data_IF_434898086269
#
_entry.id   IF_434898086269
#
_cell.length_a   1.000
_cell.length_b   1.000
_cell.length_c   1.000
_cell.angle_alpha   90.00
_cell.angle_beta   90.00
_cell.angle_gamma   90.00
#
_symmetry.space_group_name_H-M   'P 1'
#
loop_
_entity.id
_entity.type
_entity.pdbx_description
1 polymer ?
#
# COMPACT_ATOMS: atom_id res chain seq x y z
N UNK A 1 -5.65 15.97 -0.39
CA UNK A 1 -6.24 15.33 1.15
C UNK A 1 -7.66 14.37 0.87
N UNK A 2 -8.24 14.18 -0.78
CA UNK A 2 -9.75 14.02 -1.10
C UNK A 2 -9.34 12.38 -1.95
N UNK A 3 -8.25 12.12 -2.31
CA UNK A 3 -8.36 11.24 -3.63
C UNK A 3 -7.82 9.88 -2.76
N UNK A 4 -6.68 10.05 -2.10
CA UNK A 4 -6.46 8.51 -1.70
C UNK A 4 -7.21 8.44 -0.36
N UNK A 5 -8.55 8.69 -0.33
CA UNK A 5 -9.23 7.60 0.63
C UNK A 5 -9.93 6.08 0.50
N UNK A 6 -10.18 5.57 1.05
CA UNK A 6 -10.37 3.47 1.02
C UNK A 6 -11.97 3.52 -0.14
N UNK A 7 -12.30 4.88 -0.22
CA UNK A 7 -13.47 4.74 -0.28
C UNK A 7 -13.98 5.72 -2.00
N UNK A 8 -12.41 6.17 -2.41
CA UNK A 8 -12.55 6.62 -3.96
C UNK A 8 -12.44 5.39 -4.69
N UNK A 9 -12.77 6.03 -6.12
CA UNK A 9 -12.93 5.40 -7.56
C UNK A 9 -11.20 5.33 -7.69
N UNK A 10 -10.36 6.16 -7.87
CA UNK A 10 -8.96 6.11 -8.08
C UNK A 10 -8.23 5.39 -7.46
N UNK A 11 -8.68 5.44 -5.91
CA UNK A 11 -8.24 4.39 -4.87
C UNK A 11 -8.16 2.45 -5.47
N UNK A 12 -9.46 2.53 -6.07
CA UNK A 12 -9.78 0.89 -6.28
C UNK A 12 -9.42 0.79 -7.67
N UNK A 13 -9.01 1.70 -8.42
CA UNK A 13 -8.39 1.60 -9.61
C UNK A 13 -7.21 1.50 -9.71
N UNK A 14 -5.91 2.58 -9.34
CA UNK A 14 -4.65 2.43 -8.96
C UNK A 14 -4.85 1.14 -8.32
N UNK A 15 -5.34 0.45 -6.94
CA UNK A 15 -5.32 -0.64 -6.33
C UNK A 15 -5.38 -1.52 -7.54
N UNK A 16 -6.24 -1.82 -8.33
CA UNK A 16 -6.63 -3.00 -8.99
C UNK A 16 -5.40 -2.92 -10.34
N UNK A 17 -4.77 -1.74 -10.75
CA UNK A 17 -4.17 -1.89 -11.56
C UNK A 17 -2.54 -2.16 -11.33
N UNK A 18 -2.08 -1.63 -9.68
CA UNK A 18 -1.26 -2.87 -8.89
C UNK A 18 -0.84 -4.41 -8.78
N UNK A 19 -1.75 -4.70 -8.68
CA UNK A 19 -2.43 -5.76 -8.10
C UNK A 19 -2.34 -6.47 -9.81
N UNK A 20 -2.91 -6.47 -10.76
CA UNK A 20 -2.21 -6.67 -11.79
C UNK A 20 -1.69 -6.17 -12.84
N UNK A 21 -0.69 -5.46 -12.10
CA UNK A 21 0.30 -5.21 -13.39
C UNK A 21 0.25 -4.49 -14.65
N UNK A 22 -0.77 -3.94 -14.23
CA UNK A 22 -1.39 -3.51 -15.59
C UNK A 22 -0.99 -1.91 -16.19
N UNK A 23 0.37 -1.78 -16.91
CA UNK A 23 1.16 -1.16 -17.15
C UNK A 23 0.42 -0.10 -17.53
N UNK A 24 -0.63 -0.22 -18.82
CA UNK A 24 -1.30 0.52 -19.26
C UNK A 24 -2.24 1.65 -18.13
N UNK A 25 -2.80 1.11 -17.48
CA UNK A 25 -3.48 1.61 -16.23
C UNK A 25 -2.78 2.53 -14.94
N UNK A 26 -1.17 2.11 -15.16
CA UNK A 26 -0.18 3.01 -14.03
C UNK A 26 0.38 3.57 -14.80
N UNK A 27 0.06 4.07 -16.03
CA UNK A 27 0.65 5.07 -16.82
C UNK A 27 -0.40 6.17 -17.31
N UNK A 28 -1.69 5.75 -17.64
CA UNK A 28 -2.59 6.64 -17.22
C UNK A 28 -2.97 7.18 -15.70
N UNK A 29 -2.74 6.41 -14.59
CA UNK A 29 -2.81 6.76 -13.40
C UNK A 29 -1.29 7.66 -13.00
N UNK A 30 -0.80 7.27 -13.45
CA UNK A 30 0.78 7.96 -13.19
C UNK A 30 1.03 9.42 -12.50
N UNK A 31 -0.47 10.35 -13.05
CA UNK A 31 -0.18 11.83 -12.10
C UNK A 31 -0.86 11.77 -10.34
N UNK A 32 -1.26 10.59 -10.15
CA UNK A 32 -2.19 10.49 -9.22
C UNK A 32 -1.09 9.34 -8.31
N UNK A 33 -0.29 8.79 -9.01
CA UNK A 33 0.82 8.25 -8.53
C UNK A 33 1.92 9.27 -7.83
N UNK A 34 1.84 10.29 -8.88
CA UNK A 34 2.94 11.19 -8.30
C UNK A 34 2.98 11.96 -7.57
N UNK A 35 1.48 12.80 -7.40
CA UNK A 35 0.87 13.26 -6.28
C UNK A 35 1.05 12.43 -5.05
N UNK A 36 0.86 11.10 -4.45
CA UNK A 36 0.66 10.16 -3.44
C UNK A 36 2.55 10.70 -3.37
N UNK A 37 3.20 10.09 -4.05
CA UNK A 37 4.44 10.67 -3.47
C UNK A 37 5.01 11.47 -2.90
N UNK A 38 4.82 12.91 -3.52
CA UNK A 38 4.78 14.04 -3.16
C UNK A 38 4.14 14.41 -2.07
N UNK A 39 2.80 14.18 -1.65
CA UNK A 39 2.55 14.06 -0.01
C UNK A 39 3.67 13.18 1.07
N UNK A 40 3.77 11.40 0.69
CA UNK A 40 4.90 10.88 1.14
C UNK A 40 6.09 11.85 1.55
N UNK A 41 6.38 12.22 0.63
CA UNK A 41 7.74 13.17 1.04
C UNK A 41 7.44 14.13 1.82
N UNK A 42 6.48 15.05 1.73
CA UNK A 42 6.18 15.99 2.62
C UNK A 42 5.98 15.60 3.83
N UNK A 43 5.36 14.42 4.19
CA UNK A 43 4.69 13.81 5.58
C UNK A 43 5.52 12.79 5.86
N UNK A 44 6.84 13.22 5.69
CA UNK A 44 7.34 12.01 6.62
C UNK A 44 7.25 11.44 7.94
N UNK A 45 7.22 10.09 8.15
CA UNK A 45 7.00 9.87 10.00
C UNK A 45 9.00 10.51 10.17
N UNK A 46 9.04 11.46 11.33
CA UNK A 46 9.92 12.09 12.23
C UNK A 46 10.69 10.75 12.84
N UNK A 47 9.76 9.85 13.04
CA UNK A 47 9.90 8.69 14.16
C UNK A 47 9.50 7.05 13.75
N UNK A 48 10.30 6.70 14.18
CA UNK A 48 9.55 4.83 14.51
C UNK A 48 8.38 4.51 14.89
N UNK A 49 7.21 4.79 13.85
CA UNK A 49 6.16 4.20 14.44
C UNK A 49 5.38 2.69 14.31
N UNK A 50 4.45 2.27 15.24
CA UNK A 50 4.02 1.25 15.04
C UNK A 50 2.82 1.44 14.54
N UNK A 51 2.04 0.33 13.58
CA UNK A 51 1.05 0.40 13.03
C UNK A 51 0.64 -0.69 12.40
N UNK A 52 -0.49 -1.05 12.66
CA UNK A 52 -1.58 -2.14 12.26
C UNK A 52 -2.57 -2.51 10.87
N UNK A 53 -2.40 -3.08 10.17
CA UNK A 53 -2.83 -3.55 8.96
C UNK A 53 -3.95 -4.74 9.22
N UNK A 54 -5.08 -4.57 9.03
CA UNK A 54 -5.91 -6.21 8.41
C UNK A 54 -5.83 -6.71 7.64
N UNK A 55 -5.14 -8.19 6.68
CA UNK A 55 -5.32 -8.18 5.65
C UNK A 55 -6.04 -9.97 5.68
N UNK A 56 -6.82 -10.13 4.75
CA UNK A 56 -6.84 -11.79 4.45
C UNK A 56 -5.32 -12.22 3.55
N UNK A 57 -5.40 -13.23 3.70
CA UNK A 57 -3.81 -13.69 3.66
C UNK A 57 -4.45 -15.37 3.86
N UNK A 58 -3.79 -16.32 2.66
CA UNK A 58 -3.82 -17.22 2.65
C UNK A 58 -3.16 -18.36 3.88
N UNK A 59 -3.07 -19.41 4.21
CA UNK A 59 -2.27 -20.32 5.22
C UNK A 59 -0.92 -20.38 4.22
N UNK A 60 -0.77 -20.76 3.25
CA UNK A 60 0.48 -20.71 2.45
C UNK A 60 1.37 -19.95 2.82
N UNK A 61 0.65 -18.54 2.43
CA UNK A 61 1.81 -16.76 2.30
C UNK A 61 1.82 -16.94 4.13
N UNK A 62 0.92 -16.80 5.07
CA UNK A 62 1.38 -17.17 6.43
C UNK A 62 2.47 -17.92 6.74
N UNK A 63 2.87 -18.69 6.21
CA UNK A 63 4.22 -20.38 6.26
C UNK A 63 5.12 -19.71 5.78
N UNK A 64 5.09 -19.15 4.39
CA UNK A 64 5.85 -18.55 3.83
C UNK A 64 6.40 -17.40 4.67
N UNK A 65 5.54 -16.72 5.09
CA UNK A 65 5.95 -15.20 6.27
C UNK A 65 7.09 -15.89 7.35
N UNK A 66 6.31 -17.03 8.05
CA UNK A 66 7.23 -17.33 9.02
C UNK A 66 8.48 -17.77 8.59
N UNK A 67 8.84 -18.51 7.29
CA UNK A 67 10.12 -18.81 6.83
C UNK A 67 10.63 -17.45 6.87
N UNK A 68 10.18 -16.43 6.39
CA UNK A 68 11.33 -15.18 6.53
C UNK A 68 11.70 -14.11 7.31
N UNK A 69 11.54 -14.86 8.36
CA UNK A 69 11.98 -13.96 9.41
C UNK A 69 13.34 -13.29 9.57
N UNK A 70 13.48 -12.06 10.04
CA UNK A 70 14.64 -11.51 9.63
C UNK A 70 15.25 -11.05 8.33
N UNK A 71 14.44 -11.34 6.99
CA UNK A 71 14.68 -10.92 5.85
C UNK A 71 13.78 -9.65 5.71
N UNK A 72 13.92 -9.12 4.50
CA UNK A 72 13.32 -7.87 4.22
C UNK A 72 11.88 -8.61 3.52
N UNK A 73 11.03 -7.75 3.35
CA UNK A 73 9.66 -7.77 2.18
C UNK A 73 9.33 -6.28 1.58
N UNK A 74 9.62 -6.56 0.13
CA UNK A 74 8.71 -5.47 -0.71
C UNK A 74 7.69 -6.19 -0.84
N UNK A 75 6.48 -4.83 -0.97
CA UNK A 75 5.03 -4.65 -1.02
C UNK A 75 4.92 -3.41 -2.23
N UNK A 76 4.15 -4.72 -3.24
CA UNK A 76 4.12 -3.87 -4.74
C UNK A 76 3.05 -2.84 -4.65
N UNK A 77 2.39 -2.75 -3.24
CA UNK A 77 1.07 -1.90 -3.30
C UNK A 77 1.63 -0.97 -2.03
N UNK A 78 1.24 0.04 -2.32
CA UNK A 78 0.82 1.39 -1.17
C UNK A 78 0.01 0.72 -0.04
N UNK A 79 0.38 0.68 1.09
CA UNK A 79 -0.44 0.39 2.38
C UNK A 79 -1.04 1.38 3.44
N UNK A 80 -2.01 0.98 3.36
CA UNK A 80 -3.43 2.04 4.46
C UNK A 80 -3.43 1.63 5.70
N UNK A 81 -2.41 1.29 6.62
CA UNK A 81 -2.11 0.85 7.97
C UNK A 81 -3.13 1.99 9.10
N UNK A 82 -3.51 1.49 10.35
CA UNK A 82 -4.05 2.39 11.19
C UNK A 82 -3.23 2.49 12.41
N UNK A 83 -3.15 3.10 13.14
CA UNK A 83 -2.30 3.38 14.51
C UNK A 83 -3.57 2.56 15.24
N UNK A 84 -4.77 2.55 15.33
CA UNK A 84 -5.29 1.69 16.32
C UNK A 84 -5.33 0.24 15.96
N UNK A 85 -5.28 -0.90 17.23
CA UNK A 85 -5.67 -2.53 17.46
C UNK A 85 -7.20 -2.33 16.91
N UNK A 86 -7.56 -2.68 15.81
CA UNK A 86 -9.12 -2.63 15.47
C UNK A 86 -9.31 -4.58 15.82
#
# INVERSE_FOLDING_TARGET
MAIYNQNSCFYGLLYKALRQENIDLLFYSRFFIYDIKQELEQNKCSSSKRVYRGQRISLEKINMLKNLRGQFISFKLFLSPSLDLH
#
